data_IF_500046160901
#
_entry.id   IF_500046160901
#
_cell.length_a   1.000
_cell.length_b   1.000
_cell.length_c   1.000
_cell.angle_alpha   90.00
_cell.angle_beta   90.00
_cell.angle_gamma   90.00
#
_symmetry.space_group_name_H-M   'P 1'
#
loop_
_entity.id
_entity.type
_entity.pdbx_description
1 polymer ?
#
# COMPACT_ATOMS: atom_id res chain seq x y z
N UNK A 1 -88.22 -24.16 -21.19
CA UNK A 1 -86.77 -24.55 -22.29
C UNK A 1 -85.67 -23.39 -21.64
N UNK A 2 -85.12 -23.76 -20.42
CA UNK A 2 -84.18 -22.82 -20.17
C UNK A 2 -82.56 -22.79 -20.61
N UNK A 3 -82.21 -21.96 -21.50
CA UNK A 3 -80.65 -22.32 -21.93
C UNK A 3 -79.39 -21.66 -20.94
N UNK A 4 -78.80 -22.52 -20.80
CA UNK A 4 -77.57 -22.22 -19.87
C UNK A 4 -76.77 -21.60 -20.42
N UNK A 5 -76.43 -20.57 -20.07
CA UNK A 5 -75.20 -19.16 -20.59
C UNK A 5 -73.97 -19.91 -19.70
N UNK A 6 -72.95 -21.09 -20.55
CA UNK A 6 -71.86 -21.32 -20.25
C UNK A 6 -71.19 -20.52 -19.98
N UNK A 7 -70.48 -19.38 -18.85
CA UNK A 7 -69.60 -18.37 -17.99
C UNK A 7 -68.12 -18.95 -18.37
N UNK A 8 -68.02 -18.77 -19.43
CA UNK A 8 -65.98 -19.42 -19.76
C UNK A 8 -65.27 -18.48 -18.59
N UNK A 9 -64.52 -19.84 -17.78
CA UNK A 9 -63.64 -18.99 -16.84
C UNK A 9 -62.69 -18.47 -17.46
N UNK A 10 -62.01 -17.58 -16.53
CA UNK A 10 -61.04 -16.55 -17.19
C UNK A 10 -59.79 -17.39 -17.43
N UNK A 11 -58.96 -17.17 -18.26
CA UNK A 11 -57.79 -17.94 -18.50
C UNK A 11 -56.65 -18.04 -17.64
N UNK A 12 -55.96 -19.10 -17.02
CA UNK A 12 -55.68 -19.01 -15.95
C UNK A 12 -54.09 -18.59 -16.16
N UNK A 13 -54.06 -16.86 -14.67
CA UNK A 13 -52.51 -16.40 -14.64
C UNK A 13 -51.84 -17.34 -15.38
N UNK A 14 -50.82 -16.94 -15.95
CA UNK A 14 -49.27 -17.37 -16.41
C UNK A 14 -48.86 -17.65 -15.16
N UNK A 15 -48.36 -19.26 -14.44
CA UNK A 15 -47.59 -19.39 -13.59
C UNK A 15 -46.23 -19.19 -14.42
N UNK A 16 -45.46 -17.99 -13.66
CA UNK A 16 -44.34 -17.53 -13.42
C UNK A 16 -43.14 -18.69 -13.35
N UNK A 17 -42.57 -18.57 -14.74
CA UNK A 17 -41.66 -19.68 -14.72
C UNK A 17 -40.41 -19.44 -13.21
N UNK A 18 -39.88 -20.90 -13.03
CA UNK A 18 -39.47 -20.99 -12.28
C UNK A 18 -37.46 -20.23 -12.39
N UNK A 19 -37.51 -20.43 -13.53
CA UNK A 19 -35.91 -19.52 -13.94
C UNK A 19 -36.51 -18.46 -15.15
N UNK A 20 -36.07 -17.34 -14.51
CA UNK A 20 -36.20 -16.17 -15.05
C UNK A 20 -34.98 -15.15 -14.91
N UNK A 21 -34.43 -14.67 -16.31
CA UNK A 21 -33.73 -13.77 -15.52
C UNK A 21 -34.00 -12.24 -15.90
N UNK A 22 -33.70 -11.45 -15.41
CA UNK A 22 -34.47 -9.93 -15.49
C UNK A 22 -32.85 -9.16 -15.94
N UNK A 23 -32.91 -8.69 -17.31
CA UNK A 23 -32.07 -8.90 -18.19
C UNK A 23 -31.48 -6.94 -18.42
N UNK A 24 -30.57 -6.49 -18.03
CA UNK A 24 -30.31 -5.32 -18.13
C UNK A 24 -29.25 -5.14 -20.04
N UNK A 25 -29.15 -3.81 -20.15
CA UNK A 25 -28.41 -3.89 -21.65
C UNK A 25 -27.91 -2.54 -21.24
N UNK A 26 -26.62 -2.78 -21.54
CA UNK A 26 -25.35 -1.41 -21.28
C UNK A 26 -24.93 -1.35 -22.99
N UNK A 27 -24.70 -0.10 -23.01
CA UNK A 27 -23.95 0.54 -24.63
C UNK A 27 -22.87 1.06 -23.69
N UNK A 28 -21.45 0.62 -23.75
CA UNK A 28 -20.25 1.13 -23.95
C UNK A 28 -19.07 0.47 -25.44
N UNK A 29 -18.41 2.01 -25.76
CA UNK A 29 -17.72 2.31 -26.91
C UNK A 29 -18.40 1.65 -27.79
N UNK A 30 -19.55 2.04 -27.81
CA UNK A 30 -20.55 1.47 -29.26
C UNK A 30 -20.99 0.20 -29.76
N UNK A 31 -20.48 -0.85 -28.56
CA UNK A 31 -21.21 -2.16 -28.56
C UNK A 31 -22.27 -2.33 -27.23
N UNK A 32 -23.02 -3.16 -27.54
CA UNK A 32 -24.12 -3.65 -26.61
C UNK A 32 -23.58 -4.88 -25.92
N UNK A 33 -24.34 -4.74 -24.70
CA UNK A 33 -23.84 -5.74 -23.75
C UNK A 33 -25.50 -5.85 -22.74
N UNK A 34 -25.72 -7.53 -23.02
CA UNK A 34 -26.92 -7.71 -22.04
C UNK A 34 -26.96 -9.05 -21.26
N UNK A 35 -26.49 -8.89 -20.16
CA UNK A 35 -26.30 -9.43 -18.93
C UNK A 35 -27.66 -9.30 -17.66
N UNK A 36 -27.33 -10.47 -16.81
CA UNK A 36 -28.60 -10.51 -16.00
C UNK A 36 -28.03 -9.40 -14.79
N UNK A 37 -29.65 -8.58 -13.99
CA UNK A 37 -29.38 -7.23 -13.41
C UNK A 37 -29.04 -7.50 -12.35
N UNK A 38 -28.90 -8.94 -12.05
CA UNK A 38 -28.97 -9.68 -10.26
C UNK A 38 -27.59 -9.31 -9.68
N UNK A 39 -26.34 -9.63 -10.84
CA UNK A 39 -24.93 -9.22 -9.72
C UNK A 39 -24.46 -8.19 -9.63
N UNK A 40 -25.17 -6.93 -11.02
CA UNK A 40 -24.48 -6.07 -10.21
C UNK A 40 -25.32 -5.10 -9.62
N UNK A 41 -26.73 -5.82 -8.87
CA UNK A 41 -27.59 -5.06 -7.68
C UNK A 41 -26.68 -5.65 -6.53
N UNK A 42 -26.67 -7.11 -6.49
CA UNK A 42 -25.88 -7.73 -5.51
C UNK A 42 -24.56 -6.71 -5.04
N UNK A 43 -23.60 -6.90 -6.34
CA UNK A 43 -22.59 -6.38 -5.90
C UNK A 43 -22.10 -4.79 -5.58
N UNK A 44 -22.77 -3.90 -6.29
CA UNK A 44 -23.20 -2.63 -6.28
C UNK A 44 -24.00 -1.71 -5.80
N UNK A 45 -24.04 -1.17 -5.13
CA UNK A 45 -25.34 -0.04 -4.32
C UNK A 45 -25.39 0.45 -5.09
N UNK A 46 -24.38 1.45 -5.73
CA UNK A 46 -24.64 2.20 -7.22
C UNK A 46 -25.91 1.98 -8.30
N UNK A 47 -25.63 0.51 -8.54
CA UNK A 47 -26.42 -0.11 -9.31
C UNK A 47 -27.87 -0.39 -8.62
N UNK A 48 -27.92 -0.83 -7.76
CA UNK A 48 -28.85 -0.82 -6.89
C UNK A 48 -29.70 0.22 -6.94
N UNK A 49 -29.17 1.15 -6.17
CA UNK A 49 -29.61 2.19 -6.46
C UNK A 49 -30.88 2.85 -7.39
N UNK A 50 -29.79 3.06 -8.17
CA UNK A 50 -29.73 3.70 -9.74
C UNK A 50 -31.10 2.55 -10.28
N UNK A 51 -30.99 1.30 -10.50
CA UNK A 51 -32.11 0.19 -10.67
C UNK A 51 -33.44 0.41 -9.47
N UNK A 52 -33.35 0.93 -8.58
CA UNK A 52 -34.72 1.37 -7.80
C UNK A 52 -35.65 2.74 -7.85
N UNK A 53 -34.13 3.15 -8.29
CA UNK A 53 -35.06 4.24 -9.09
C UNK A 53 -37.00 4.47 -9.61
N UNK A 54 -37.25 5.68 -9.31
CA UNK A 54 -39.05 5.00 -10.15
C UNK A 54 -38.40 5.74 -11.58
N UNK A 55 -39.19 4.54 -12.56
CA UNK A 55 -38.90 5.55 -13.65
C UNK A 55 -39.50 6.32 -14.69
N UNK A 56 -38.59 7.36 -15.33
CA UNK A 56 -38.77 8.37 -16.04
C UNK A 56 -39.78 8.53 -16.78
N UNK A 57 -41.30 9.35 -16.79
CA UNK A 57 -42.23 9.03 -17.83
C UNK A 57 -41.60 10.19 -18.83
N UNK A 58 -41.73 9.68 -19.94
CA UNK A 58 -41.59 10.40 -21.26
C UNK A 58 -42.64 11.54 -21.30
N UNK A 59 -42.23 12.34 -22.07
CA UNK A 59 -43.62 13.47 -22.88
C UNK A 59 -45.16 12.98 -22.72
N UNK A 60 -44.91 11.66 -23.61
CA UNK A 60 -45.91 10.46 -23.76
C UNK A 60 -46.44 9.79 -22.76
N UNK A 61 -46.17 10.01 -21.60
CA UNK A 61 -46.53 9.03 -20.59
C UNK A 61 -46.15 7.45 -20.47
N UNK A 62 -45.27 7.02 -21.34
CA UNK A 62 -44.50 6.13 -21.51
C UNK A 62 -43.47 5.91 -20.64
N UNK A 63 -43.27 4.85 -19.55
CA UNK A 63 -42.01 4.59 -18.90
C UNK A 63 -40.49 4.36 -19.88
N UNK A 64 -39.91 5.52 -19.71
CA UNK A 64 -38.90 4.87 -20.49
C UNK A 64 -37.83 5.09 -19.59
N UNK A 65 -37.57 3.53 -19.45
CA UNK A 65 -36.61 2.80 -18.07
C UNK A 65 -35.67 2.94 -19.11
N UNK A 66 -33.99 3.04 -19.39
CA UNK A 66 -33.10 2.87 -19.55
C UNK A 66 -32.73 1.77 -19.05
N UNK A 67 -31.90 0.73 -20.50
CA UNK A 67 -31.48 -0.32 -19.73
C UNK A 67 -31.94 -1.78 -20.02
N UNK A 68 -33.90 -1.62 -20.73
CA UNK A 68 -34.86 -2.55 -20.63
C UNK A 68 -34.40 -3.37 -21.92
N UNK A 69 -34.14 -2.10 -23.27
CA UNK A 69 -34.03 -2.84 -24.66
C UNK A 69 -32.47 -2.11 -24.93
N UNK A 70 -32.88 -2.65 -26.15
CA UNK A 70 -30.87 -2.23 -27.26
C UNK A 70 -31.69 -0.84 -28.24
N UNK A 71 -32.85 -0.50 -28.00
CA UNK A 71 -32.87 0.78 -28.51
C UNK A 71 -32.75 2.03 -27.24
N UNK A 72 -33.09 1.27 -26.16
CA UNK A 72 -32.55 2.13 -24.71
C UNK A 72 -31.84 2.04 -23.81
N UNK A 73 -30.49 1.88 -24.02
CA UNK A 73 -29.49 1.33 -23.33
C UNK A 73 -29.33 2.16 -22.51
N UNK A 74 -28.51 1.55 -21.31
CA UNK A 74 -27.50 2.60 -20.49
C UNK A 74 -26.60 2.55 -20.93
N UNK A 75 -26.20 3.86 -20.76
CA UNK A 75 -24.38 4.17 -21.95
C UNK A 75 -23.59 4.63 -20.44
N UNK A 76 -22.76 3.71 -20.93
CA UNK A 76 -21.53 4.19 -19.88
C UNK A 76 -20.40 4.63 -20.62
N UNK A 77 -20.65 6.11 -21.10
CA UNK A 77 -19.58 6.84 -21.16
C UNK A 77 -18.18 6.93 -20.35
N UNK A 78 -17.01 7.23 -21.44
CA UNK A 78 -16.00 7.21 -20.58
C UNK A 78 -15.00 5.69 -20.46
N UNK A 79 -15.91 4.71 -20.61
CA UNK A 79 -15.22 3.54 -19.99
C UNK A 79 -14.74 2.44 -21.32
N UNK A 80 -13.81 1.64 -21.41
CA UNK A 80 -13.85 1.05 -22.42
C UNK A 80 -14.64 -0.22 -22.61
N UNK A 81 -14.72 -0.79 -23.79
CA UNK A 81 -15.53 -2.10 -23.85
C UNK A 81 -14.77 -3.27 -23.12
N UNK A 82 -13.61 -3.38 -23.40
CA UNK A 82 -12.73 -4.29 -23.17
C UNK A 82 -12.31 -4.33 -21.57
N UNK A 83 -12.40 -3.12 -20.75
CA UNK A 83 -12.43 -3.31 -19.65
C UNK A 83 -13.47 -3.67 -18.72
N UNK A 84 -14.85 -3.48 -19.52
CA UNK A 84 -16.50 -3.39 -19.50
C UNK A 84 -16.15 -5.24 -19.28
N UNK A 85 -15.78 -5.86 -20.64
CA UNK A 85 -16.15 -7.02 -20.52
C UNK A 85 -14.97 -7.95 -19.89
N UNK A 86 -13.94 -7.52 -18.98
CA UNK A 86 -12.99 -7.92 -18.23
C UNK A 86 -13.97 -8.17 -16.90
N UNK A 87 -14.77 -7.00 -16.31
CA UNK A 87 -15.59 -7.11 -15.62
C UNK A 87 -16.49 -8.18 -15.75
N UNK A 88 -17.45 -8.44 -16.23
CA UNK A 88 -17.81 -9.25 -17.04
C UNK A 88 -17.89 -10.27 -17.03
N UNK A 89 -16.84 -10.93 -17.36
CA UNK A 89 -15.96 -12.05 -17.27
C UNK A 89 -15.12 -12.73 -15.76
N UNK A 90 -15.16 -12.22 -14.61
CA UNK A 90 -15.19 -12.12 -13.29
C UNK A 90 -16.83 -12.16 -13.00
N UNK A 91 -17.65 -11.53 -13.15
CA UNK A 91 -18.91 -11.32 -12.24
C UNK A 91 -19.58 -12.97 -13.04
N UNK A 92 -19.59 -13.28 -13.92
CA UNK A 92 -20.09 -14.19 -14.45
C UNK A 92 -19.32 -14.86 -15.37
N UNK A 93 -18.63 -16.12 -14.15
CA UNK A 93 -17.25 -17.14 -14.96
C UNK A 93 -18.55 -18.43 -15.62
N UNK A 94 -18.17 -18.78 -16.76
CA UNK A 94 -18.96 -20.18 -17.69
C UNK A 94 -19.13 -21.06 -17.28
N UNK A 95 -19.38 -22.31 -17.01
CA UNK A 95 -19.99 -23.19 -16.71
C UNK A 95 -18.75 -23.86 -16.45
N UNK A 96 -17.58 -24.16 -18.09
CA UNK A 96 -16.82 -24.46 -17.81
C UNK A 96 -15.47 -24.39 -17.08
N UNK A 97 -15.37 -22.71 -16.92
CA UNK A 97 -14.33 -21.99 -16.15
C UNK A 97 -14.88 -22.40 -14.67
N UNK A 98 -15.93 -22.92 -14.22
CA UNK A 98 -15.80 -23.23 -12.79
C UNK A 98 -15.94 -24.96 -12.92
N UNK A 99 -16.29 -25.74 -13.37
CA UNK A 99 -16.52 -27.03 -13.61
C UNK A 99 -15.15 -27.67 -13.82
N UNK A 100 -14.08 -27.30 -15.26
CA UNK A 100 -13.09 -27.39 -15.39
C UNK A 100 -11.31 -26.70 -14.29
N UNK A 101 -12.10 -26.00 -13.70
CA UNK A 101 -11.21 -24.68 -13.14
C UNK A 101 -10.12 -24.13 -13.90
N UNK A 102 -10.71 -23.90 -15.64
CA UNK A 102 -9.98 -23.27 -16.04
C UNK A 102 -9.97 -21.69 -16.33
N UNK A 103 -11.02 -20.47 -15.27
CA UNK A 103 -11.31 -20.02 -14.87
C UNK A 103 -9.85 -19.11 -14.95
N UNK A 104 -9.15 -17.81 -16.01
CA UNK A 104 -7.99 -17.62 -16.63
C UNK A 104 -8.54 -16.18 -16.44
N UNK A 105 -7.48 -15.12 -15.96
CA UNK A 105 -7.77 -13.75 -16.33
C UNK A 105 -6.46 -13.06 -16.77
N UNK A 106 -6.05 -12.51 -17.61
CA UNK A 106 -4.65 -11.91 -17.74
C UNK A 106 -4.63 -10.54 -16.52
N UNK A 107 -3.40 -10.25 -16.39
CA UNK A 107 -3.12 -8.90 -15.53
C UNK A 107 -3.91 -8.19 -15.84
N UNK A 108 -4.17 -7.37 -17.18
CA UNK A 108 -4.24 -5.89 -17.76
C UNK A 108 -6.10 -6.10 -17.36
N UNK A 109 -6.76 -7.36 -17.54
CA UNK A 109 -7.93 -7.51 -17.49
C UNK A 109 -8.14 -8.00 -15.61
N UNK A 110 -7.53 -8.19 -14.77
CA UNK A 110 -7.37 -7.88 -13.53
C UNK A 110 -7.82 -6.77 -13.21
N UNK A 111 -6.80 -5.34 -13.79
CA UNK A 111 -6.64 -4.12 -13.47
C UNK A 111 -8.03 -3.76 -13.82
N UNK A 112 -8.43 -4.00 -15.14
CA UNK A 112 -9.71 -3.37 -15.24
C UNK A 112 -10.75 -3.85 -14.69
N UNK A 113 -11.00 -5.09 -14.15
CA UNK A 113 -11.77 -5.20 -12.53
C UNK A 113 -11.90 -4.68 -11.64
N UNK A 114 -10.39 -4.22 -11.19
CA UNK A 114 -10.33 -3.53 -10.12
C UNK A 114 -10.78 -1.73 -10.13
N UNK A 115 -10.06 -1.50 -11.30
CA UNK A 115 -10.93 0.06 -11.52
C UNK A 115 -12.24 0.00 -11.56
N UNK A 116 -12.61 -0.66 -12.31
CA UNK A 116 -14.33 -0.66 -12.60
C UNK A 116 -15.22 -0.72 -11.19
N UNK A 117 -15.01 -2.00 -10.39
CA UNK A 117 -15.13 -2.72 -9.41
C UNK A 117 -15.24 -1.98 -7.91
N UNK A 118 -13.77 -0.64 -8.33
CA UNK A 118 -13.33 0.43 -7.21
C UNK A 118 -14.62 1.82 -7.20
N UNK A 119 -14.72 2.11 -9.02
CA UNK A 119 -15.54 3.39 -9.63
C UNK A 119 -17.00 2.80 -8.84
N UNK A 120 -17.45 1.66 -9.34
CA UNK A 120 -19.15 1.35 -9.17
C UNK A 120 -18.68 0.55 -7.63
N UNK A 121 -18.24 0.86 -6.98
CA UNK A 121 -18.41 0.51 -5.25
C UNK A 121 -18.34 -0.91 -5.30
N UNK A 122 -17.99 -2.30 -5.77
CA UNK A 122 -18.63 -3.40 -6.30
C UNK A 122 -16.99 -4.24 -5.31
N UNK A 123 -17.61 -3.68 -3.84
CA UNK A 123 -16.44 -4.55 -2.64
C UNK A 123 -16.36 -6.27 -2.86
N UNK A 124 -16.59 -6.47 -3.03
CA UNK A 124 -16.80 -8.23 -3.04
C UNK A 124 -15.76 -8.46 -4.56
N UNK A 125 -16.35 -7.97 -5.69
CA UNK A 125 -15.65 -7.97 -7.14
C UNK A 125 -14.13 -7.22 -6.88
N UNK A 126 -14.07 -6.36 -6.15
CA UNK A 126 -12.72 -5.26 -6.07
C UNK A 126 -11.83 -6.48 -5.38
N UNK A 127 -12.54 -6.91 -4.26
CA UNK A 127 -11.39 -7.56 -3.22
C UNK A 127 -11.14 -9.12 -3.99
N UNK A 128 -11.92 -9.62 -4.69
CA UNK A 128 -11.20 -10.62 -5.39
C UNK A 128 -10.42 -10.40 -7.01
N UNK A 129 -10.18 -9.07 -7.31
CA UNK A 129 -9.31 -8.77 -8.21
C UNK A 129 -8.05 -8.64 -7.46
N UNK A 130 -8.33 -7.53 -6.19
CA UNK A 130 -7.08 -7.53 -5.16
C UNK A 130 -6.32 -8.99 -5.24
N UNK A 131 -6.96 -10.12 -4.40
CA UNK A 131 -6.45 -11.21 -4.14
C UNK A 131 -5.93 -12.15 -5.78
N UNK A 132 -6.70 -11.70 -6.85
CA UNK A 132 -6.34 -12.05 -8.29
C UNK A 132 -5.16 -11.57 -8.38
N UNK A 133 -4.62 -10.34 -8.20
CA UNK A 133 -3.55 -9.90 -8.62
C UNK A 133 -2.15 -9.76 -7.33
N UNK A 134 -2.51 -10.08 -6.68
CA UNK A 134 -1.89 -10.32 -4.96
C UNK A 134 -1.82 -11.46 -5.45
N UNK A 135 -2.25 -13.17 -5.72
CA UNK A 135 -1.95 -14.42 -5.73
C UNK A 135 -1.13 -14.76 -6.86
N UNK A 136 -0.48 -13.70 -7.36
CA UNK A 136 0.91 -14.42 -8.24
C UNK A 136 0.65 -15.76 -9.60
N UNK A 137 -0.14 -16.78 -9.42
CA UNK A 137 -0.91 -17.60 -10.27
C UNK A 137 -1.04 -16.54 -11.66
N UNK A 138 -0.42 -17.12 -12.75
CA UNK A 138 -0.59 -17.27 -13.84
C UNK A 138 0.18 -16.17 -14.45
N UNK A 139 1.40 -15.81 -14.49
CA UNK A 139 2.09 -14.78 -15.15
C UNK A 139 1.78 -13.68 -14.78
N UNK A 140 1.39 -13.28 -13.72
CA UNK A 140 0.49 -11.85 -12.84
C UNK A 140 1.62 -11.37 -11.99
N UNK A 141 2.55 -11.06 -12.22
CA UNK A 141 4.07 -10.27 -11.31
C UNK A 141 3.84 -8.61 -11.08
N UNK A 142 3.12 -8.43 -10.24
CA UNK A 142 3.49 -6.89 -9.84
C UNK A 142 5.09 -6.41 -9.47
N UNK A 143 4.95 -5.52 -9.92
CA UNK A 143 6.64 -4.92 -9.64
C UNK A 143 6.40 -3.63 -8.42
N UNK A 144 7.77 -3.54 -7.64
CA UNK A 144 7.43 -2.54 -6.82
C UNK A 144 6.67 -1.37 -6.77
N UNK A 145 6.81 -0.84 -8.31
CA UNK A 145 6.34 0.94 -8.97
C UNK A 145 4.79 -0.10 -9.38
N UNK A 146 4.65 -0.98 -10.13
CA UNK A 146 3.03 -1.50 -10.42
C UNK A 146 2.34 -1.28 -8.83
N UNK A 147 2.71 -2.25 -7.87
CA UNK A 147 1.93 -1.83 -6.34
C UNK A 147 1.93 -0.75 -5.81
N UNK A 148 3.00 -0.18 -5.82
CA UNK A 148 3.14 1.66 -5.50
C UNK A 148 1.53 2.26 -6.55
N UNK A 149 1.91 2.16 -7.66
CA UNK A 149 1.47 2.75 -8.47
C UNK A 149 -0.50 2.32 -8.03
N UNK A 150 -0.55 1.19 -8.41
CA UNK A 150 -2.01 0.93 -8.31
C UNK A 150 -2.52 0.99 -6.82
N UNK A 151 -1.45 1.11 -5.56
CA UNK A 151 -1.86 0.95 -4.50
C UNK A 151 -2.56 2.48 -4.61
N UNK A 152 -1.81 3.39 -5.40
CA UNK A 152 -2.14 5.06 -4.83
C UNK A 152 -3.55 4.95 -5.87
N UNK A 153 -3.83 4.88 -6.99
CA UNK A 153 -4.67 5.17 -8.13
C UNK A 153 -5.90 4.01 -7.77
N UNK A 154 -5.82 3.06 -7.15
CA UNK A 154 -6.83 1.83 -7.05
C UNK A 154 -7.42 1.94 -5.42
N UNK A 155 -6.98 2.92 -4.48
CA UNK A 155 -6.55 3.13 -2.83
C UNK A 155 -6.60 1.51 -2.59
N UNK A 156 -5.41 1.20 -2.47
CA UNK A 156 -5.01 -0.51 -2.01
C UNK A 156 -3.96 -0.42 -1.39
N UNK A 157 -4.48 0.55 -0.06
CA UNK A 157 -3.32 0.44 1.03
C UNK A 157 -1.55 -0.46 1.14
N UNK A 158 -2.46 -1.96 1.13
CA UNK A 158 -1.37 -2.78 1.40
C UNK A 158 -0.21 -2.92 0.09
N UNK A 159 -0.75 -2.69 -0.99
CA UNK A 159 -0.15 -2.41 -2.43
C UNK A 159 1.21 -1.27 -2.48
N UNK A 160 0.14 -0.38 -1.79
CA UNK A 160 0.68 1.44 -1.72
C UNK A 160 2.16 1.18 -0.72
N UNK A 161 1.83 1.16 0.33
CA UNK A 161 2.90 0.35 1.89
C UNK A 161 4.22 -0.79 1.16
N UNK A 162 3.64 -1.69 0.47
CA UNK A 162 4.57 -3.20 0.19
C UNK A 162 5.70 -2.29 -1.02
N UNK A 163 4.94 -1.32 -1.76
CA UNK A 163 5.28 -1.02 -2.76
C UNK A 163 6.17 0.09 -2.93
N UNK A 164 5.89 1.09 -2.12
CA UNK A 164 7.01 2.37 -1.74
C UNK A 164 8.09 1.72 -0.89
N UNK A 165 7.85 0.92 0.31
CA UNK A 165 8.88 0.55 1.06
C UNK A 165 9.93 -0.27 0.09
N UNK A 166 9.38 -1.17 -0.65
CA UNK A 166 10.42 -1.81 -1.74
C UNK A 166 11.20 -0.86 -2.79
N UNK A 167 10.71 -0.16 -3.54
CA UNK A 167 11.35 1.32 -3.93
C UNK A 167 12.23 2.13 -3.18
N UNK A 168 11.92 2.40 -1.85
CA UNK A 168 12.95 3.10 -1.00
C UNK A 168 14.00 1.86 -0.52
N UNK A 169 13.82 0.22 0.12
CA UNK A 169 14.75 0.08 -0.15
C UNK A 169 15.73 -0.71 -0.97
N UNK A 170 15.58 -0.39 -2.16
CA UNK A 170 16.49 -0.37 -4.05
C UNK A 170 17.64 0.26 -3.34
N UNK A 171 17.41 1.54 -3.35
CA UNK A 171 18.36 2.31 -2.74
C UNK A 171 18.98 3.61 -4.02
N UNK A 172 18.10 2.71 -4.70
CA UNK A 172 18.11 3.89 -6.18
C UNK A 172 17.49 4.45 -6.56
N UNK A 173 17.71 5.87 -6.70
CA UNK A 173 17.42 7.15 -7.61
C UNK A 173 16.10 6.84 -8.25
N UNK A 174 14.94 7.06 -8.07
CA UNK A 174 14.23 6.90 -8.94
C UNK A 174 14.38 7.40 -10.40
N UNK A 175 14.02 6.63 -11.19
CA UNK A 175 14.05 6.57 -12.90
C UNK A 175 12.72 7.78 -13.28
N UNK A 176 13.09 8.48 -14.76
CA UNK A 176 12.20 8.83 -14.84
C UNK A 176 11.12 8.56 -15.69
N UNK A 177 11.13 7.17 -15.52
CA UNK A 177 9.33 6.28 -15.71
C UNK A 177 8.95 6.46 -14.95
N UNK A 178 9.33 6.01 -13.41
CA UNK A 178 8.50 5.99 -12.47
C UNK A 178 8.44 7.46 -11.94
N UNK A 179 8.95 8.30 -11.97
CA UNK A 179 8.39 9.74 -11.75
C UNK A 179 7.28 9.93 -12.62
N UNK A 180 7.52 9.14 -14.03
CA UNK A 180 5.90 9.64 -14.83
C UNK A 180 5.21 8.58 -14.36
N UNK A 181 4.95 8.07 -13.71
CA UNK A 181 4.42 6.41 -13.46
C UNK A 181 3.47 7.01 -12.47
N UNK A 182 4.42 7.49 -10.94
CA UNK A 182 3.54 7.63 -9.83
C UNK A 182 3.83 9.33 -9.59
N UNK A 183 4.06 10.32 -10.22
CA UNK A 183 4.32 11.65 -10.09
C UNK A 183 5.08 12.00 -9.06
N UNK A 184 5.35 13.71 -9.41
CA UNK A 184 6.04 14.17 -8.31
C UNK A 184 6.28 14.09 -6.76
N UNK A 185 4.84 14.21 -6.36
CA UNK A 185 4.49 14.02 -4.86
C UNK A 185 5.13 13.46 -4.23
N UNK A 186 4.23 11.96 -4.57
CA UNK A 186 4.64 10.58 -4.55
C UNK A 186 6.38 10.22 -4.49
N UNK A 187 7.00 10.73 -5.67
CA UNK A 187 8.24 10.56 -5.92
C UNK A 187 9.20 11.18 -4.84
N UNK A 188 8.94 12.58 -4.28
CA UNK A 188 9.39 13.75 -3.63
C UNK A 188 9.21 12.85 -2.11
N UNK A 189 8.08 12.03 -1.41
CA UNK A 189 8.22 11.60 -0.39
C UNK A 189 9.45 10.24 -0.81
N UNK A 190 9.15 9.57 -1.49
CA UNK A 190 10.20 8.49 -1.75
C UNK A 190 11.79 9.55 -1.53
N UNK A 191 12.10 9.85 -2.21
CA UNK A 191 13.29 10.82 -2.07
C UNK A 191 13.83 11.14 -0.69
N UNK A 192 12.94 12.18 -0.12
CA UNK A 192 13.11 12.48 1.34
C UNK A 192 13.29 11.17 2.23
N UNK A 193 12.56 10.12 1.83
CA UNK A 193 12.72 9.22 2.87
C UNK A 193 13.79 8.32 2.52
N UNK A 194 14.40 8.30 1.35
CA UNK A 194 15.43 7.37 1.04
C UNK A 194 16.72 8.26 1.55
N UNK A 195 16.41 9.63 1.57
CA UNK A 195 17.43 10.36 2.07
C UNK A 195 17.71 10.29 3.74
N UNK A 196 16.30 9.93 4.25
CA UNK A 196 16.48 9.97 5.69
C UNK A 196 16.80 8.33 6.18
N UNK A 197 16.36 7.31 4.94
CA UNK A 197 16.42 6.31 5.44
C UNK A 197 18.10 4.92 5.03
N UNK A 198 18.65 5.99 4.71
CA UNK A 198 20.01 5.96 4.19
C UNK A 198 20.86 5.95 5.42
N UNK A 199 21.07 4.32 5.85
CA UNK A 199 21.98 4.60 7.37
C UNK A 199 23.17 5.34 7.05
N UNK A 200 23.34 5.84 6.68
CA UNK A 200 24.75 6.51 6.59
C UNK A 200 24.79 8.39 5.92
N UNK A 201 23.00 8.91 6.50
CA UNK A 201 23.70 10.13 6.61
C UNK A 201 24.20 11.12 7.88
N UNK A 202 24.52 10.08 8.96
CA UNK A 202 25.04 10.31 9.94
C UNK A 202 26.49 9.63 10.22
N UNK A 203 26.34 8.81 9.29
CA UNK A 203 27.34 7.78 8.98
C UNK A 203 28.60 8.27 7.73
N UNK A 204 29.60 9.24 7.78
CA UNK A 204 30.48 9.36 6.96
C UNK A 204 31.39 8.31 6.68
N UNK A 205 31.75 7.40 5.28
CA UNK A 205 32.46 6.26 5.30
C UNK A 205 33.83 7.39 4.72
N UNK A 206 34.57 7.00 5.40
CA UNK A 206 35.99 7.54 4.64
C UNK A 206 37.07 6.35 4.35
N UNK A 207 38.47 6.14 3.88
CA UNK A 207 39.20 5.08 3.70
C UNK A 207 39.88 4.58 4.58
N UNK A 208 39.67 5.30 5.94
CA UNK A 208 40.38 4.97 7.08
C UNK A 208 39.11 4.30 8.34
N UNK A 209 37.91 5.00 8.01
CA UNK A 209 36.81 4.18 8.97
C UNK A 209 35.14 5.11 8.87
N UNK A 210 34.55 4.60 9.86
CA UNK A 210 33.27 5.29 9.79
C UNK A 210 32.93 6.28 11.06
N UNK A 211 32.53 7.42 10.84
CA UNK A 211 32.10 8.27 11.58
C UNK A 211 31.04 8.74 11.79
N UNK A 212 30.25 8.98 13.25
CA UNK A 212 29.06 9.34 13.11
C UNK A 212 29.26 10.88 14.64
N UNK A 213 27.94 11.22 14.30
CA UNK A 213 27.14 12.34 15.63
C UNK A 213 27.00 12.15 16.41
N UNK A 214 27.33 12.78 17.72
CA UNK A 214 26.79 12.43 18.81
C UNK A 214 25.08 11.83 19.38
N UNK A 215 24.84 12.86 18.41
CA UNK A 215 23.15 12.54 18.68
C UNK A 215 22.39 11.45 18.09
N UNK A 216 23.30 10.89 17.26
CA UNK A 216 22.62 9.28 16.64
C UNK A 216 22.93 7.98 17.54
N UNK A 217 23.73 8.33 18.12
CA UNK A 217 24.14 7.20 20.01
C UNK A 217 22.61 7.53 20.55
N UNK A 218 22.01 5.86 20.46
CA UNK A 218 20.60 5.87 21.38
C UNK A 218 21.00 5.34 22.38
N UNK A 219 20.17 5.03 23.44
CA UNK A 219 19.79 4.01 24.32
C UNK A 219 19.53 2.39 23.71
N UNK A 220 20.40 1.62 24.47
CA UNK A 220 20.04 0.15 23.93
C UNK A 220 18.83 -0.56 24.69
N UNK A 221 17.80 0.60 25.61
CA UNK A 221 17.16 -0.30 26.11
C UNK A 221 15.53 0.59 25.84
N UNK A 222 15.79 1.90 25.44
CA UNK A 222 15.08 2.47 24.97
C UNK A 222 14.60 3.23 23.52
N UNK A 223 15.46 2.84 23.30
CA UNK A 223 16.15 3.50 21.81
C UNK A 223 15.67 5.08 21.70
N UNK A 224 15.76 5.78 22.75
CA UNK A 224 15.74 7.27 23.25
C UNK A 224 17.22 7.77 22.34
N UNK A 225 17.10 9.09 22.00
CA UNK A 225 18.84 9.58 22.09
C UNK A 225 19.58 9.64 23.62
N UNK A 226 20.82 9.16 23.46
CA UNK A 226 21.57 9.14 24.76
C UNK A 226 22.17 10.16 25.21
N UNK A 227 22.33 11.24 24.40
CA UNK A 227 22.85 12.52 24.56
C UNK A 227 21.97 13.80 23.84
N UNK A 228 21.11 14.36 24.95
CA UNK A 228 20.74 15.97 24.74
C UNK A 228 21.44 16.99 24.57
N UNK A 229 22.68 17.04 25.17
CA UNK A 229 23.92 18.31 25.12
C UNK A 229 25.53 17.57 24.57
N UNK A 230 25.91 18.78 23.89
CA UNK A 230 27.06 18.61 23.51
C UNK A 230 27.71 18.20 24.82
N UNK A 231 29.12 17.70 24.62
CA UNK A 231 30.08 16.95 25.23
C UNK A 231 31.37 17.67 25.00
N UNK A 232 32.40 17.42 25.70
CA UNK A 232 34.04 18.18 25.92
C UNK A 232 34.34 16.57 25.51
N UNK A 233 35.56 16.32 25.10
CA UNK A 233 36.73 15.30 24.71
C UNK A 233 37.01 15.55 25.71
N UNK A 234 37.61 14.55 26.73
CA UNK A 234 38.53 14.31 27.99
C UNK A 234 40.03 14.78 27.63
N UNK A 235 40.05 13.98 26.24
CA UNK A 235 41.89 13.82 26.20
C UNK A 235 42.09 15.20 25.68
N UNK A 236 41.33 15.89 24.43
CA UNK A 236 41.44 17.13 23.38
C UNK A 236 40.43 18.10 24.05
N UNK A 237 39.70 18.69 24.70
CA UNK A 237 38.95 19.01 25.25
C UNK A 237 37.87 19.66 23.77
N UNK A 238 37.96 19.45 23.17
CA UNK A 238 37.38 19.58 21.65
C UNK A 238 36.02 19.23 22.21
N UNK A 239 35.03 20.28 21.65
CA UNK A 239 33.46 20.34 21.57
C UNK A 239 32.81 19.06 20.77
N UNK A 240 32.28 18.04 20.82
CA UNK A 240 31.39 17.01 20.25
C UNK A 240 30.51 17.49 20.15
N UNK A 241 29.88 18.33 19.12
CA UNK A 241 28.36 18.59 18.82
C UNK A 241 27.27 17.67 18.38
N UNK A 242 26.01 17.65 18.64
CA UNK A 242 24.95 16.27 18.58
C UNK A 242 24.97 16.60 17.41
N UNK A 243 25.21 17.17 16.42
CA UNK A 243 24.75 17.14 14.60
C UNK A 243 26.38 17.16 13.84
N UNK A 244 27.32 17.18 14.82
CA UNK A 244 28.75 17.22 13.72
C UNK A 244 28.85 15.94 13.56
N UNK A 245 28.44 15.35 12.47
CA UNK A 245 28.66 14.05 11.73
C UNK A 245 30.18 12.87 11.82
N UNK A 246 30.71 13.91 11.71
CA UNK A 246 32.95 13.98 12.09
C UNK A 246 33.02 14.03 13.42
N UNK A 247 32.55 14.14 14.06
CA UNK A 247 33.16 14.78 15.81
C UNK A 247 33.27 12.99 16.24
N UNK A 248 32.63 11.78 16.22
CA UNK A 248 33.32 10.52 16.42
C UNK A 248 33.38 9.55 15.25
N UNK A 249 34.50 8.87 15.57
CA UNK A 249 35.07 7.85 14.77
C UNK A 249 35.31 6.69 15.19
N UNK A 250 35.04 5.24 14.86
CA UNK A 250 34.63 4.31 14.87
C UNK A 250 36.27 3.53 14.86
N UNK A 251 36.86 2.89 15.40
CA UNK A 251 37.97 2.44 15.00
C UNK A 251 38.18 0.56 15.06
N UNK A 252 38.39 0.14 14.16
CA UNK A 252 38.34 -1.07 13.80
C UNK A 252 37.06 -1.85 13.51
N UNK A 253 35.90 -1.12 12.99
CA UNK A 253 34.66 -1.67 12.47
C UNK A 253 34.92 -2.76 11.54
N UNK A 254 35.36 -4.28 11.20
CA UNK A 254 35.40 -4.94 10.89
C UNK A 254 34.18 -5.27 10.08
N UNK A 255 33.51 -5.15 10.65
CA UNK A 255 31.75 -5.65 10.42
C UNK A 255 30.95 -4.70 9.47
N UNK A 256 31.20 -3.32 9.38
CA UNK A 256 30.48 -2.27 8.79
C UNK A 256 30.22 -2.63 7.25
N UNK A 257 30.61 -3.84 6.57
CA UNK A 257 30.69 -3.83 5.56
C UNK A 257 29.63 -4.82 5.55
N UNK A 258 29.32 -5.40 6.31
CA UNK A 258 28.55 -6.81 6.86
C UNK A 258 27.40 -7.14 8.24
N UNK A 259 27.15 -5.72 8.68
CA UNK A 259 26.03 -5.95 9.28
C UNK A 259 24.56 -5.95 9.21
N UNK A 260 24.31 -6.85 8.26
CA UNK A 260 22.70 -7.38 8.19
C UNK A 260 23.13 -8.10 9.72
N UNK A 261 22.17 -7.61 10.68
CA UNK A 261 22.30 -8.71 12.12
C UNK A 261 21.59 -9.42 12.17
N UNK A 262 22.65 -10.69 12.15
CA UNK A 262 21.80 -12.18 12.69
C UNK A 262 21.01 -11.82 14.08
N UNK A 263 19.45 -12.56 13.07
CA UNK A 263 18.66 -13.08 14.52
C UNK A 263 18.41 -13.00 15.52
N UNK A 264 19.81 -13.01 16.41
CA UNK A 264 20.70 -14.06 17.34
C UNK A 264 20.36 -13.15 18.44
N UNK A 265 20.48 -11.54 18.93
CA UNK A 265 20.48 -11.39 19.95
C UNK A 265 19.54 -9.99 20.24
N UNK A 266 18.23 -10.25 20.24
CA UNK A 266 17.11 -8.90 20.00
C UNK A 266 16.32 -9.32 21.15
N UNK A 267 16.57 -9.07 22.49
CA UNK A 267 15.30 -9.14 23.49
C UNK A 267 14.06 -8.23 23.65
N UNK A 268 14.73 -7.10 22.78
CA UNK A 268 13.88 -5.27 22.82
C UNK A 268 12.75 -5.63 21.87
N UNK A 269 11.36 -5.54 21.99
CA UNK A 269 10.19 -5.08 21.47
C UNK A 269 10.60 -3.81 20.62
N UNK A 270 11.89 -2.90 20.53
CA UNK A 270 11.90 -1.49 19.99
C UNK A 270 13.31 -1.92 19.26
N UNK A 271 13.76 -2.70 18.97
CA UNK A 271 15.23 -3.05 18.54
C UNK A 271 14.67 -3.14 16.97
N UNK A 272 15.25 -2.75 15.39
CA UNK A 272 14.94 -2.92 14.43
C UNK A 272 16.21 -3.47 13.98
N UNK A 273 16.23 -4.02 12.87
CA UNK A 273 16.64 -4.76 11.65
C UNK A 273 17.91 -4.11 11.39
N UNK A 274 17.84 -2.77 11.65
CA UNK A 274 18.90 -1.82 11.38
C UNK A 274 20.06 -1.23 12.38
N UNK A 275 19.76 -1.75 13.68
CA UNK A 275 20.22 -0.74 14.85
C UNK A 275 21.79 -1.50 14.72
N UNK A 276 23.06 -0.31 14.78
CA UNK A 276 24.25 -0.83 14.72
C UNK A 276 24.40 -1.09 16.01
N UNK A 277 24.77 -2.11 17.01
CA UNK A 277 25.72 -2.42 18.08
C UNK A 277 27.03 -1.92 17.94
N UNK A 278 27.17 -1.11 18.95
CA UNK A 278 28.70 -0.68 18.89
C UNK A 278 29.17 -0.77 20.24
N UNK A 279 30.38 -1.11 20.70
CA UNK A 279 31.34 -1.05 21.46
C UNK A 279 32.01 0.04 21.98
N UNK A 280 31.21 0.87 23.24
CA UNK A 280 31.57 2.22 23.42
C UNK A 280 33.35 2.55 23.33
N UNK A 281 34.06 1.32 23.58
CA UNK A 281 35.13 1.04 23.25
C UNK A 281 35.90 1.62 21.99
N UNK A 282 34.94 1.30 21.09
CA UNK A 282 35.53 1.33 19.47
C UNK A 282 35.41 2.84 19.39
N UNK A 283 34.77 3.57 20.06
CA UNK A 283 34.57 5.19 19.68
C UNK A 283 35.68 6.01 19.96
N UNK A 284 35.93 6.63 18.87
CA UNK A 284 37.42 7.97 19.11
C UNK A 284 36.67 8.92 18.60
N UNK A 285 37.52 10.12 19.52
CA UNK A 285 37.48 11.64 19.01
C UNK A 285 37.77 11.68 17.36
N UNK A 286 37.66 12.04 16.56
CA UNK A 286 37.80 12.65 14.97
C UNK A 286 39.07 13.43 15.72
N UNK A 287 39.18 14.46 16.36
CA UNK A 287 39.89 15.67 16.40
C UNK A 287 41.28 14.66 17.00
N UNK A 288 41.44 14.00 18.10
CA UNK A 288 42.79 13.92 18.71
C UNK A 288 42.64 11.94 18.94
N UNK A 289 41.82 10.94 18.36
CA UNK A 289 41.99 9.37 18.64
C UNK A 289 41.92 9.04 19.76
N UNK A 290 41.32 9.70 20.70
CA UNK A 290 41.32 9.30 22.08
C UNK A 290 39.65 8.98 22.49
N UNK A 291 39.57 8.01 23.77
CA UNK A 291 38.41 8.10 23.79
C UNK A 291 37.23 9.30 24.18
N UNK A 292 35.84 9.76 22.67
CA UNK A 292 35.93 10.81 23.03
C UNK A 292 34.74 10.79 24.42
N UNK A 293 34.44 10.01 24.91
CA UNK A 293 33.12 9.98 25.72
C UNK A 293 33.87 8.95 27.02
N UNK A 294 33.58 9.43 28.28
CA UNK A 294 34.35 8.85 29.82
C UNK A 294 34.11 8.30 29.52
N UNK A 295 34.91 6.78 29.15
CA UNK A 295 34.22 5.23 29.81
C UNK A 295 34.42 5.02 31.53
N UNK A 296 35.24 6.21 32.14
CA UNK A 296 35.15 5.60 33.63
C UNK A 296 33.74 6.43 34.32
N UNK A 297 33.06 6.94 33.54
CA UNK A 297 31.54 7.93 34.09
C UNK A 297 30.30 7.21 34.01
N UNK A 298 29.79 6.58 34.91
CA UNK A 298 28.05 5.92 35.27
C UNK A 298 27.10 6.98 34.57
N UNK A 299 26.98 6.49 33.37
CA UNK A 299 25.81 7.13 33.02
C UNK A 299 24.61 7.20 32.73
N UNK A 300 23.65 7.77 32.98
CA UNK A 300 21.92 6.98 33.05
C UNK A 300 21.47 7.73 31.91
N UNK A 301 20.48 6.92 31.50
CA UNK A 301 19.71 6.90 30.01
C UNK A 301 17.98 8.03 30.64
N UNK A 302 18.63 9.35 30.87
CA UNK A 302 17.05 10.13 30.78
C UNK A 302 15.75 9.71 30.78
N UNK A 303 15.64 8.63 30.19
CA UNK A 303 13.76 8.39 29.64
C UNK A 303 13.56 7.18 30.48
N UNK A 304 15.02 5.94 30.63
CA UNK A 304 14.17 4.52 31.48
C UNK A 304 15.10 4.70 32.54
N UNK A 305 16.34 5.86 32.83
CA UNK A 305 16.54 5.86 34.06
C UNK A 305 17.54 4.53 34.69
N UNK A 306 17.68 3.80 33.09
CA UNK A 306 18.76 2.59 33.67
C UNK A 306 20.01 2.87 33.84
N UNK A 307 21.20 2.48 34.75
CA UNK A 307 22.50 2.61 34.61
C UNK A 307 23.01 1.92 33.82
N UNK A 308 23.76 2.64 32.76
CA UNK A 308 24.70 2.74 31.78
C UNK A 308 26.23 2.46 32.17
N UNK A 309 27.04 1.44 31.49
CA UNK A 309 27.97 1.30 31.01
C UNK A 309 28.32 1.69 29.69
N UNK A 310 28.95 2.87 29.52
CA UNK A 310 29.07 3.17 27.98
C UNK A 310 29.82 1.81 26.91
N UNK A 311 29.96 0.88 27.54
CA UNK A 311 30.51 -0.48 26.89
C UNK A 311 29.24 -0.75 25.60
N UNK A 312 27.71 -0.63 25.39
CA UNK A 312 26.93 -0.84 24.93
C UNK A 312 26.57 0.59 23.98
N UNK A 313 26.62 0.64 23.13
CA UNK A 313 25.73 2.32 22.50
C UNK A 313 25.27 1.49 20.98
N UNK A 314 23.68 1.90 21.03
CA UNK A 314 23.66 1.51 19.75
C UNK A 314 23.42 2.77 19.06
N UNK A 315 23.70 2.56 17.14
CA UNK A 315 23.72 3.71 16.72
C UNK A 315 22.37 3.30 15.58
N UNK A 316 21.14 4.34 16.31
CA UNK A 316 20.04 3.92 16.01
C UNK A 316 19.81 4.85 14.18
N UNK A 317 19.59 3.43 13.59
CA UNK A 317 19.60 3.92 12.18
C UNK A 317 17.60 4.02 12.57
N UNK A 318 17.16 5.13 12.07
CA UNK A 318 15.81 5.67 12.09
C UNK A 318 14.53 4.81 11.83
N UNK A 319 13.46 5.07 13.01
CA UNK A 319 12.01 4.51 12.38
C UNK A 319 12.30 3.47 10.84
N UNK A 320 11.49 2.58 10.97
CA UNK A 320 11.31 1.51 9.83
C UNK A 320 10.68 2.55 8.80
N UNK A 321 11.22 2.21 7.42
CA UNK A 321 11.57 2.39 5.83
C UNK A 321 9.52 2.45 5.93
N UNK A 322 8.86 1.38 6.35
CA UNK A 322 7.61 1.28 6.52
C UNK A 322 6.74 2.58 7.55
N UNK A 323 7.43 2.58 8.72
CA UNK A 323 6.51 3.87 9.45
C UNK A 323 6.89 5.16 8.96
N UNK A 324 8.38 5.44 8.12
CA UNK A 324 8.33 6.58 7.64
C UNK A 324 6.98 6.81 6.25
N UNK A 325 6.80 5.28 5.85
CA UNK A 325 6.12 5.72 4.33
C UNK A 325 4.48 5.67 4.89
N UNK A 326 4.20 5.40 6.10
CA UNK A 326 3.43 5.71 7.26
C UNK A 326 2.90 6.82 7.15
N UNK A 327 3.73 7.52 7.74
CA UNK A 327 3.57 8.73 7.47
C UNK A 327 3.42 9.75 6.42
N UNK A 328 4.59 9.62 6.07
CA UNK A 328 4.65 10.50 4.27
C UNK A 328 3.21 10.43 3.59
N UNK A 329 2.60 9.28 3.51
CA UNK A 329 1.54 9.04 2.37
C UNK A 329 0.22 8.83 3.62
N UNK A 330 0.40 9.14 4.82
CA UNK A 330 -0.90 9.11 5.56
C UNK A 330 -2.52 9.76 4.87
N UNK A 331 -2.29 10.96 4.17
CA UNK A 331 -3.46 11.53 3.93
C UNK A 331 -4.03 9.95 2.65
N UNK A 332 -3.41 9.51 1.79
CA UNK A 332 -3.30 8.42 0.52
C UNK A 332 -4.09 7.16 1.74
N UNK A 333 -3.59 6.70 2.60
CA UNK A 333 -3.91 5.74 3.15
C UNK A 333 -5.26 6.00 3.92
N UNK A 334 -5.65 7.10 4.40
CA UNK A 334 -7.05 7.50 5.46
C UNK A 334 -8.13 7.23 3.87
N UNK A 335 -7.48 7.80 2.48
CA UNK A 335 -8.36 7.46 1.67
C UNK A 335 -8.95 6.35 1.19
N UNK A 336 -7.57 5.01 1.32
CA UNK A 336 -7.72 4.17 1.11
C UNK A 336 -8.46 3.55 2.40
N UNK A 337 -8.93 3.56 3.38
CA UNK A 337 -9.52 3.19 4.19
C UNK A 337 -11.19 3.49 4.14
N UNK A 338 -10.95 4.53 3.85
CA UNK A 338 -12.31 5.16 3.36
C UNK A 338 -13.17 4.11 2.34
N UNK A 339 -12.10 3.99 1.25
CA UNK A 339 -12.90 3.18 -0.05
C UNK A 339 -12.88 1.84 0.58
N UNK A 340 -12.44 1.56 1.46
CA UNK A 340 -13.14 -0.01 1.92
C UNK A 340 -13.81 -0.22 3.09
N UNK A 341 -14.60 1.09 3.44
CA UNK A 341 -15.43 0.93 5.00
C UNK A 341 -16.83 1.71 4.07
N UNK A 342 -16.93 2.37 2.93
CA UNK A 342 -18.01 2.93 2.24
C UNK A 342 -18.02 2.09 1.25
#
# INVERSE_FOLDING_TARGET
>A
MASERHKRLPPPEPTVATFMWDIVVFKVEGRIFQVPRQRFIEYSDIFADMFGLPASRDSQGKADVEGLSIESPITLDGYRASEFEALLKAMYPTSSNVLEGTFRMTRDEWISVLKLSTVWNMKKIRQHAITGLSSGHDSVILTSVDKAYLGLVHRVAPWLVEGITSIISSGDPPSLSEIRTLGLSAVSHIVLIQAQASPFKDLSSTSTGVTCSLGSLKCPECYQAFFENPLFCDSCSAMISLDNRRAIYLENAPSVRAATISQAEVESPHATKFDLWVDGRMTRCAKCLYDPIPLSHVWFCRVCDVKKVPQKIVIGVRESIQDLVMEAFHEELEDCRQADMG
#
